data_IF_503852033337
#
_entry.id   IF_503852033337
#
_cell.length_a   1.000
_cell.length_b   1.000
_cell.length_c   1.000
_cell.angle_alpha   90.00
_cell.angle_beta   90.00
_cell.angle_gamma   90.00
#
_symmetry.space_group_name_H-M   'P 1'
#
loop_
_entity.id
_entity.type
_entity.pdbx_description
1 polymer ?
#
# COMPACT_ATOMS: atom_id res chain seq x y z
N UNK A 1 48.14 3.63 -51.47
CA UNK A 1 47.71 3.04 -50.84
C UNK A 1 46.67 3.98 -49.96
N UNK A 2 45.57 3.98 -49.59
CA UNK A 2 44.97 4.89 -48.93
C UNK A 2 44.81 4.25 -47.15
N UNK A 3 45.33 4.93 -46.38
CA UNK A 3 44.75 4.38 -44.87
C UNK A 3 43.52 4.85 -44.25
N UNK A 4 42.46 3.90 -44.12
CA UNK A 4 41.40 4.12 -44.18
C UNK A 4 41.10 3.93 -42.61
N UNK A 5 41.37 4.87 -41.76
CA UNK A 5 41.61 4.80 -40.21
C UNK A 5 39.93 4.73 -40.11
N UNK A 6 39.51 3.55 -39.61
CA UNK A 6 38.19 3.14 -38.67
C UNK A 6 38.20 3.85 -37.08
N UNK A 7 37.80 4.59 -37.10
CA UNK A 7 37.38 5.13 -35.42
C UNK A 7 36.44 4.16 -34.56
N UNK A 8 36.81 2.71 -34.36
CA UNK A 8 36.04 2.16 -33.34
C UNK A 8 35.66 2.84 -32.34
N UNK A 9 34.20 3.40 -32.44
CA UNK A 9 34.05 3.55 -31.19
C UNK A 9 33.50 2.56 -29.99
N UNK A 10 33.91 2.59 -28.78
CA UNK A 10 33.84 2.15 -28.03
C UNK A 10 32.59 2.36 -27.48
N UNK A 11 31.54 1.47 -27.69
CA UNK A 11 30.29 1.57 -26.87
C UNK A 11 29.56 0.25 -26.03
N UNK A 12 29.18 0.06 -25.32
CA UNK A 12 28.30 -0.99 -24.40
C UNK A 12 26.84 -0.86 -24.87
N UNK A 13 26.20 -2.29 -24.74
CA UNK A 13 24.93 -2.60 -24.60
C UNK A 13 24.41 -2.34 -22.87
N UNK A 14 23.68 -1.67 -22.82
CA UNK A 14 22.95 -1.05 -21.80
C UNK A 14 21.11 -1.59 -21.49
N UNK A 15 21.02 -2.28 -20.68
CA UNK A 15 19.67 -2.67 -20.79
C UNK A 15 19.46 -1.43 -19.85
N UNK A 16 17.87 -0.48 -20.70
CA UNK A 16 17.50 0.10 -19.73
C UNK A 16 16.14 -0.08 -19.02
N UNK A 17 15.77 0.37 -18.14
CA UNK A 17 14.88 0.04 -17.15
C UNK A 17 13.74 1.03 -17.45
N UNK A 18 12.49 -0.20 -17.49
CA UNK A 18 11.07 0.04 -17.85
C UNK A 18 10.28 0.95 -16.66
N UNK A 19 9.72 1.62 -15.92
CA UNK A 19 8.69 1.82 -15.20
C UNK A 19 7.61 1.68 -14.78
N UNK A 20 6.80 0.97 -14.98
CA UNK A 20 5.63 0.40 -14.77
C UNK A 20 4.63 0.46 -13.38
N UNK A 21 3.47 1.39 -13.88
CA UNK A 21 2.71 1.43 -12.17
C UNK A 21 1.87 0.98 -12.08
N UNK A 22 1.03 0.77 -11.03
CA UNK A 22 0.16 0.05 -10.40
C UNK A 22 -1.08 0.88 -9.58
N UNK A 23 -2.15 1.93 -10.87
CA UNK A 23 -2.63 3.11 -10.44
C UNK A 23 -3.88 2.94 -9.69
N UNK A 24 -4.32 1.73 -9.91
CA UNK A 24 -5.85 1.17 -9.41
C UNK A 24 -6.82 1.88 -10.08
N UNK A 25 -6.49 2.61 -11.17
CA UNK A 25 -7.29 2.84 -12.11
C UNK A 25 -8.28 1.95 -12.86
N UNK A 26 -9.23 2.43 -13.48
CA UNK A 26 -10.24 1.39 -14.23
C UNK A 26 -9.87 1.46 -15.79
N UNK A 27 -9.43 2.60 -15.98
CA UNK A 27 -8.71 2.74 -17.34
C UNK A 27 -7.12 1.93 -17.18
N UNK A 28 -6.74 1.49 -16.11
CA UNK A 28 -5.63 -0.23 -16.37
C UNK A 28 -6.30 -0.79 -16.39
N UNK A 29 -5.97 -1.57 -17.96
CA UNK A 29 -6.84 -2.46 -18.72
C UNK A 29 -6.00 -3.78 -17.82
N UNK A 30 -4.90 -3.88 -17.52
CA UNK A 30 -3.97 -5.04 -16.90
C UNK A 30 -4.82 -5.49 -15.50
N UNK A 31 -5.77 -5.68 -14.72
CA UNK A 31 -6.96 -6.08 -14.51
C UNK A 31 -7.31 -7.38 -14.84
N UNK A 32 -6.61 -9.02 -14.53
CA UNK A 32 -6.83 -9.63 -14.68
C UNK A 32 -8.57 -10.44 -13.91
N UNK A 33 -9.54 -10.22 -14.58
CA UNK A 33 -10.99 -10.68 -14.21
C UNK A 33 -11.00 -12.00 -13.67
N UNK A 34 -11.86 -11.83 -12.43
CA UNK A 34 -11.91 -12.71 -11.92
C UNK A 34 -13.71 -13.27 -10.96
N UNK A 35 -13.98 -14.30 -10.84
CA UNK A 35 -15.28 -14.55 -10.32
C UNK A 35 -15.27 -15.04 -8.30
N UNK A 36 -15.63 -14.19 -7.56
CA UNK A 36 -15.67 -14.59 -6.07
C UNK A 36 -17.22 -15.88 -6.37
N UNK A 37 -15.93 -16.64 -5.64
CA UNK A 37 -16.74 -18.48 -6.13
C UNK A 37 -17.84 -18.27 -4.83
N UNK A 38 -17.92 -17.74 -3.55
CA UNK A 38 -18.88 -18.01 -2.89
C UNK A 38 -20.45 -16.83 -2.97
N UNK A 39 -20.49 -15.70 -3.88
CA UNK A 39 -21.26 -14.96 -3.86
C UNK A 39 -21.51 -14.58 -5.01
N UNK A 40 -20.88 -15.30 -6.25
CA UNK A 40 -20.70 -15.36 -7.11
C UNK A 40 -20.70 -13.71 -8.32
N UNK A 41 -19.79 -12.58 -7.49
CA UNK A 41 -19.68 -11.46 -7.77
C UNK A 41 -18.58 -11.60 -9.18
N UNK A 42 -18.73 -10.95 -9.86
CA UNK A 42 -17.47 -10.80 -10.65
C UNK A 42 -16.83 -9.61 -11.20
N UNK A 43 -15.62 -9.65 -10.51
CA UNK A 43 -14.74 -8.60 -10.50
C UNK A 43 -13.82 -8.94 -12.05
N UNK A 44 -14.25 -7.26 -12.69
CA UNK A 44 -13.43 -6.92 -13.71
C UNK A 44 -12.75 -5.33 -13.60
N UNK A 45 -12.86 -4.96 -13.08
CA UNK A 45 -11.92 -3.42 -12.76
C UNK A 45 -11.47 -3.58 -11.32
N UNK A 46 -10.59 -2.56 -11.24
CA UNK A 46 -10.45 -2.26 -9.75
C UNK A 46 -11.22 -1.31 -9.27
N UNK A 47 -12.62 -0.77 -9.51
CA UNK A 47 -13.80 -0.38 -8.90
C UNK A 47 -14.78 -1.40 -8.49
N UNK A 48 -14.67 -2.25 -8.67
CA UNK A 48 -15.53 -3.69 -8.45
C UNK A 48 -15.10 -4.60 -7.33
N UNK A 49 -13.19 -4.12 -6.90
CA UNK A 49 -13.29 -4.36 -5.18
C UNK A 49 -13.19 -3.44 -4.31
N UNK A 50 -13.85 -2.33 -4.57
CA UNK A 50 -14.59 -1.47 -3.62
C UNK A 50 -15.49 -1.40 -2.83
N UNK A 51 -15.29 -1.53 -1.57
CA UNK A 51 -16.27 -2.08 -0.43
C UNK A 51 -17.74 -1.17 -0.69
N UNK A 52 -19.01 -1.76 -0.66
CA UNK A 52 -20.30 -1.04 -0.71
C UNK A 52 -20.03 0.15 0.16
N UNK A 53 -19.43 0.13 1.28
CA UNK A 53 -19.31 1.75 2.50
C UNK A 53 -17.95 1.89 3.00
N UNK A 54 -18.10 2.88 3.24
CA UNK A 54 -16.74 3.10 3.77
C UNK A 54 -15.85 2.53 5.34
N UNK A 55 -17.22 1.92 6.11
CA UNK A 55 -16.41 0.97 6.78
C UNK A 55 -16.48 -0.51 6.72
N UNK A 56 -16.75 -0.90 5.63
CA UNK A 56 -16.51 -2.11 5.17
C UNK A 56 -17.60 -3.15 5.68
N UNK A 57 -18.69 -2.41 6.03
CA UNK A 57 -19.59 -3.62 6.70
C UNK A 57 -19.98 -4.80 5.95
N UNK A 58 -20.59 -4.31 4.30
CA UNK A 58 -20.30 -5.66 4.04
C UNK A 58 -19.08 -5.68 2.31
N UNK A 59 -18.75 -7.06 3.13
CA UNK A 59 -17.49 -7.63 2.44
C UNK A 59 -17.93 -8.19 1.37
N UNK A 60 -17.13 -7.71 -0.29
CA UNK A 60 -17.84 -8.25 -1.58
C UNK A 60 -16.90 -9.87 -1.62
N UNK A 61 -16.67 -10.30 -0.14
CA UNK A 61 -15.94 -11.84 0.12
C UNK A 61 -16.17 -12.30 1.25
N UNK A 62 -16.36 -13.44 0.96
CA UNK A 62 -16.50 -14.30 2.24
C UNK A 62 -14.93 -14.94 3.07
N UNK A 63 -14.45 -14.36 4.49
CA UNK A 63 -13.61 -14.66 5.08
C UNK A 63 -13.99 -15.92 6.31
N UNK A 64 -14.99 -16.45 6.01
CA UNK A 64 -15.77 -17.86 6.81
C UNK A 64 -14.11 -18.85 6.29
N UNK A 65 -13.66 -18.65 4.92
CA UNK A 65 -12.76 -20.18 4.79
C UNK A 65 -11.43 -19.54 5.23
N UNK A 66 -10.36 -20.47 5.21
CA UNK A 66 -9.49 -20.76 5.75
C UNK A 66 -7.86 -20.19 4.56
N UNK A 67 -8.38 -19.68 4.05
CA UNK A 67 -7.22 -19.34 2.76
C UNK A 67 -8.03 -18.22 2.58
N UNK A 68 -6.91 -17.23 2.12
CA UNK A 68 -6.63 -15.50 2.07
C UNK A 68 -7.58 -15.09 0.63
N UNK A 69 -7.89 -14.41 0.02
CA UNK A 69 -8.07 -13.90 -0.95
C UNK A 69 -6.94 -13.00 -1.72
N UNK A 70 -6.67 -13.17 -2.63
CA UNK A 70 -6.03 -12.31 -3.41
C UNK A 70 -6.84 -11.61 -4.53
N UNK A 71 -6.07 -10.48 -4.95
CA UNK A 71 -6.21 -9.50 -6.13
C UNK A 71 -4.81 -9.25 -6.76
N UNK A 72 -4.92 -9.23 -8.32
CA UNK A 72 -3.76 -9.53 -8.95
C UNK A 72 -3.56 -8.32 -10.05
N UNK A 73 -2.10 -7.76 -10.62
CA UNK A 73 -1.99 -6.81 -11.79
C UNK A 73 -1.84 -7.75 -12.66
N UNK A 74 -1.55 -8.22 -13.42
CA UNK A 74 -1.08 -9.12 -14.20
C UNK A 74 -1.13 -8.43 -15.47
N UNK A 75 0.03 -8.84 -15.85
CA UNK A 75 0.45 -8.30 -17.33
C UNK A 75 0.84 -6.86 -17.07
N UNK A 76 0.96 -6.23 -15.95
CA UNK A 76 1.37 -4.72 -15.27
C UNK A 76 2.57 -4.84 -14.66
N UNK A 77 2.19 -5.09 -13.30
CA UNK A 77 3.20 -4.69 -12.41
C UNK A 77 3.81 -6.07 -11.91
N UNK A 78 3.34 -7.05 -12.04
CA UNK A 78 2.74 -8.56 -11.39
C UNK A 78 2.43 -8.55 -10.06
N UNK A 79 2.01 -7.62 -9.19
CA UNK A 79 2.14 -7.08 -7.99
C UNK A 79 0.59 -8.08 -7.71
N UNK A 80 0.61 -8.74 -6.36
CA UNK A 80 -0.46 -9.85 -5.64
C UNK A 80 -0.44 -9.17 -4.27
N UNK A 81 -1.54 -9.11 -4.35
CA UNK A 81 -2.51 -8.52 -2.96
C UNK A 81 -3.33 -9.55 -2.07
N UNK A 82 -3.19 -9.46 -0.74
CA UNK A 82 -3.87 -9.87 0.50
C UNK A 82 -5.50 -9.20 0.50
N UNK A 83 -6.30 -9.68 0.05
CA UNK A 83 -7.46 -9.02 1.10
C UNK A 83 -7.63 -9.06 2.43
N UNK A 84 -8.22 -7.86 3.22
CA UNK A 84 -7.96 -7.74 4.54
C UNK A 84 -8.59 -9.14 5.12
N UNK A 85 -8.20 -9.51 6.32
CA UNK A 85 -8.61 -10.78 6.43
C UNK A 85 -9.36 -10.75 7.72
N UNK A 86 -10.63 -10.78 7.69
CA UNK A 86 -11.74 -10.51 8.51
C UNK A 86 -12.24 -11.10 9.64
N UNK A 87 -11.35 -10.99 10.96
CA UNK A 87 -11.22 -12.13 12.23
C UNK A 87 -13.27 -12.06 12.62
N UNK A 88 -13.89 -11.07 12.58
CA UNK A 88 -15.11 -11.47 12.74
C UNK A 88 -16.27 -11.18 12.11
N UNK A 89 -16.03 -11.39 10.75
CA UNK A 89 -16.82 -11.37 9.65
C UNK A 89 -17.75 -9.90 9.42
N UNK A 90 -17.04 -8.88 10.06
CA UNK A 90 -18.12 -7.67 9.83
C UNK A 90 -17.06 -6.12 9.40
N UNK A 91 -15.55 -6.20 9.35
CA UNK A 91 -14.30 -5.40 9.43
C UNK A 91 -13.12 -5.55 9.44
N UNK A 92 -12.73 -4.37 8.45
CA UNK A 92 -11.24 -4.34 8.17
C UNK A 92 -9.95 -4.96 9.42
N UNK A 93 -10.74 -5.23 10.30
CA UNK A 93 -9.65 -6.01 11.60
C UNK A 93 -8.70 -6.97 11.71
N UNK A 94 -8.44 -8.29 10.51
CA UNK A 94 -7.30 -8.68 10.66
C UNK A 94 -6.35 -8.24 10.02
N UNK A 95 -5.95 -6.96 8.87
CA UNK A 95 -5.21 -6.86 8.18
C UNK A 95 -4.92 -7.49 6.86
N UNK A 96 -4.90 -6.22 5.79
CA UNK A 96 -4.76 -6.36 4.51
C UNK A 96 -5.02 -5.03 3.64
N UNK A 97 -4.90 -5.61 2.32
CA UNK A 97 -4.98 -4.24 1.50
C UNK A 97 -6.08 -3.86 0.89
N UNK A 98 -6.99 -3.36 0.70
CA UNK A 98 -7.94 -2.69 0.10
C UNK A 98 -8.30 -1.83 -0.61
N UNK A 99 -8.77 -1.97 -1.87
CA UNK A 99 -8.72 -1.07 -3.19
C UNK A 99 -10.03 0.16 -2.75
N UNK A 100 -9.86 1.12 -2.24
CA UNK A 100 -10.91 2.66 -1.56
C UNK A 100 -10.50 3.72 -3.16
N UNK A 101 -12.22 4.27 -2.82
CA UNK A 101 -12.27 5.73 -3.65
C UNK A 101 -13.08 6.51 -2.51
N UNK A 102 -12.91 6.42 -1.45
CA UNK A 102 -13.37 7.06 -0.11
C UNK A 102 -12.36 8.30 0.36
N UNK A 103 -12.82 9.20 0.01
CA UNK A 103 -12.17 10.74 0.67
C UNK A 103 -12.74 11.89 1.31
N UNK A 104 -12.17 12.32 1.91
CA UNK A 104 -13.01 13.12 2.69
C UNK A 104 -12.03 14.38 3.71
N UNK A 105 -12.10 15.57 3.14
CA UNK A 105 -11.35 16.66 3.89
C UNK A 105 -11.65 16.94 5.42
N UNK A 106 -13.17 16.87 5.79
CA UNK A 106 -13.94 16.94 6.82
C UNK A 106 -13.48 15.60 7.94
N UNK A 107 -12.27 15.65 8.38
CA UNK A 107 -11.84 14.71 8.94
C UNK A 107 -12.12 14.78 10.65
N UNK A 108 -13.17 15.42 11.35
CA UNK A 108 -13.37 16.09 12.37
C UNK A 108 -14.79 15.02 12.60
N UNK A 109 -15.90 15.21 11.48
CA UNK A 109 -16.98 14.52 11.31
C UNK A 109 -16.99 13.11 10.60
N UNK A 110 -15.66 13.06 9.71
CA UNK A 110 -15.39 11.72 9.17
C UNK A 110 -14.06 10.67 9.09
N UNK A 111 -13.70 11.84 9.94
CA UNK A 111 -12.43 10.86 11.08
C UNK A 111 -12.56 9.52 12.49
N UNK A 112 -13.79 8.43 11.93
CA UNK A 112 -13.54 7.88 12.83
C UNK A 112 -13.47 6.36 12.07
N UNK A 113 -13.40 5.24 12.92
CA UNK A 113 -13.25 3.77 12.83
C UNK A 113 -14.28 3.20 11.52
N UNK A 114 -15.64 3.98 11.57
CA UNK A 114 -16.97 4.13 10.14
C UNK A 114 -16.60 4.33 8.84
N UNK A 115 -15.03 4.69 9.18
CA UNK A 115 -14.27 5.86 8.04
C UNK A 115 -13.04 5.18 7.73
N UNK A 116 -12.97 3.75 8.32
CA UNK A 116 -11.34 3.14 8.23
C UNK A 116 -11.02 2.95 6.31
N UNK A 117 -12.11 3.11 5.63
CA UNK A 117 -11.06 3.21 4.12
C UNK A 117 -11.12 4.73 3.38
N UNK A 118 -11.24 5.43 4.31
CA UNK A 118 -11.16 6.94 3.79
C UNK A 118 -10.03 7.56 3.85
N UNK A 119 -9.08 7.87 2.91
CA UNK A 119 -8.21 9.03 3.14
C UNK A 119 -8.42 10.52 2.84
N UNK A 120 -7.41 11.01 3.92
CA UNK A 120 -8.07 12.46 3.89
C UNK A 120 -7.40 13.42 2.28
N UNK A 121 -8.45 13.49 1.42
CA UNK A 121 -8.41 14.25 0.40
C UNK A 121 -9.83 14.59 -0.26
N UNK A 122 -9.83 15.36 -1.58
CA UNK A 122 -10.96 15.61 -1.80
C UNK A 122 -11.68 14.49 -2.66
N UNK A 123 -13.51 14.65 -1.90
CA UNK A 123 -14.03 13.58 -2.76
C UNK A 123 -13.95 13.68 -4.04
N UNK A 124 -14.32 12.50 -4.47
CA UNK A 124 -14.26 11.69 -6.23
C UNK A 124 -12.73 12.11 -7.00
N UNK A 125 -11.57 12.57 -5.98
CA UNK A 125 -11.12 12.41 -6.70
C UNK A 125 -9.25 12.46 -5.43
N UNK A 126 -9.52 11.57 -4.35
CA UNK A 126 -9.38 11.00 -3.41
C UNK A 126 -7.64 10.45 -3.90
N UNK A 127 -7.58 9.89 -4.62
CA UNK A 127 -6.22 8.93 -4.88
C UNK A 127 -5.04 10.38 -5.36
N UNK A 128 -3.80 10.02 -5.73
CA UNK A 128 -2.13 10.72 -5.90
C UNK A 128 -2.85 11.29 -7.63
N UNK A 129 -2.76 12.22 -7.37
CA UNK A 129 -2.58 13.54 -8.38
C UNK A 129 -3.77 13.73 -8.84
N UNK A 130 -4.79 13.86 -8.08
CA UNK A 130 -6.56 13.03 -8.21
C UNK A 130 -7.43 12.38 -9.17
N UNK A 131 -6.20 10.94 -8.98
CA UNK A 131 -7.03 9.71 -9.40
C UNK A 131 -8.18 9.75 -8.36
N UNK A 132 -9.21 8.50 -9.14
CA UNK A 132 -10.17 8.24 -7.79
C UNK A 132 -10.10 6.77 -7.13
N UNK A 133 -9.30 5.95 -7.13
CA UNK A 133 -9.10 5.00 -6.30
C UNK A 133 -7.56 4.51 -5.93
N UNK A 134 -7.46 4.25 -4.90
CA UNK A 134 -6.01 4.39 -4.17
C UNK A 134 -6.04 2.82 -3.23
N UNK A 135 -4.94 2.54 -2.48
CA UNK A 135 -5.20 1.68 -2.07
C UNK A 135 -4.94 1.82 -0.16
N UNK A 136 -6.08 0.86 0.74
CA UNK A 136 -6.18 1.52 1.91
C UNK A 136 -5.35 0.73 2.73
N UNK A 137 -4.18 0.45 3.66
CA UNK A 137 -3.33 -0.61 4.14
C UNK A 137 -4.13 -0.53 5.41
N UNK A 138 -4.20 -1.42 6.08
CA UNK A 138 -4.56 -1.89 7.56
C UNK A 138 -3.65 -2.99 8.06
N UNK A 139 -3.01 -2.71 9.35
CA UNK A 139 -2.34 -3.64 9.79
C UNK A 139 -0.97 -3.67 10.80
N UNK A 140 -0.88 -3.74 11.85
CA UNK A 140 0.10 -3.95 12.55
C UNK A 140 0.73 -5.26 13.58
N UNK A 141 1.81 -5.36 13.58
CA UNK A 141 1.97 -6.35 15.29
C UNK A 141 3.29 -5.70 15.94
N UNK A 142 3.07 -5.69 17.08
CA UNK A 142 3.96 -5.45 18.06
C UNK A 142 4.54 -6.54 19.18
N UNK A 143 5.34 -6.23 20.20
CA UNK A 143 5.75 -7.33 21.17
C UNK A 143 4.55 -7.24 22.16
N UNK A 144 3.57 -6.21 22.34
CA UNK A 144 2.93 -6.57 23.15
C UNK A 144 1.63 -7.48 23.53
N UNK A 145 1.36 -8.31 22.57
CA UNK A 145 0.64 -9.16 22.30
C UNK A 145 -0.70 -9.29 22.20
N UNK A 146 -1.15 -8.23 21.80
CA UNK A 146 -2.81 -7.62 22.17
C UNK A 146 -3.11 -7.20 20.60
N UNK A 147 -2.15 -7.62 19.41
CA UNK A 147 -2.26 -7.08 17.92
C UNK A 147 -3.68 -8.32 17.70
N UNK A 148 -4.44 -7.02 16.63
CA UNK A 148 -5.86 -8.52 16.03
C UNK A 148 -4.74 -8.78 14.57
N UNK A 149 -4.20 -7.99 14.16
CA UNK A 149 -3.98 -8.79 13.20
C UNK A 149 -3.10 -9.85 12.54
N UNK A 150 -3.24 -10.92 11.59
CA UNK A 150 -3.10 -12.50 12.26
C UNK A 150 -1.61 -12.41 11.41
N UNK A 151 -1.50 -11.74 10.18
CA UNK A 151 -0.04 -11.83 9.19
C UNK A 151 -0.11 -10.14 9.18
N UNK A 152 1.40 -9.75 8.57
CA UNK A 152 1.00 -8.81 8.08
C UNK A 152 0.93 -8.30 6.72
N UNK A 153 0.22 -7.28 6.19
CA UNK A 153 -0.27 -7.32 4.93
C UNK A 153 0.96 -6.55 4.65
N UNK A 154 1.31 -7.58 3.04
CA UNK A 154 1.82 -7.42 2.28
C UNK A 154 1.75 -7.36 0.68
N UNK A 155 2.36 -7.19 0.35
CA UNK A 155 2.12 -7.62 -1.95
C UNK A 155 3.31 -8.59 -2.04
N UNK A 156 3.34 -9.31 -3.11
CA UNK A 156 4.36 -9.54 -3.51
C UNK A 156 3.83 -9.89 -5.26
N UNK A 157 5.24 -10.44 -5.71
CA UNK A 157 5.42 -10.45 -7.34
C UNK A 157 4.81 -12.28 -7.90
N UNK A 158 3.58 -11.92 -8.11
CA UNK A 158 2.95 -13.03 -8.27
C UNK A 158 3.56 -14.15 -9.40
N UNK A 159 4.35 -13.39 -10.19
CA UNK A 159 5.15 -15.04 -11.07
C UNK A 159 6.63 -15.02 -10.67
N UNK A 160 6.83 -14.89 -9.06
CA UNK A 160 7.67 -15.72 -8.32
C UNK A 160 9.00 -14.57 -8.92
N UNK A 161 9.11 -13.66 -9.60
CA UNK A 161 10.34 -13.29 -10.18
C UNK A 161 10.88 -11.65 -8.97
N UNK A 162 12.17 -11.64 -8.20
CA UNK A 162 12.24 -9.83 -7.60
C UNK A 162 12.78 -9.04 -8.46
N UNK A 163 12.27 -7.90 -7.93
CA UNK A 163 12.01 -6.60 -8.85
C UNK A 163 12.68 -5.57 -7.41
N UNK A 164 13.07 -4.52 -8.21
CA UNK A 164 13.27 -3.36 -7.17
C UNK A 164 11.83 -2.95 -7.72
N UNK A 165 11.01 -2.24 -6.36
CA UNK A 165 9.92 -1.10 -6.15
C UNK A 165 10.50 0.51 -5.90
N UNK A 166 10.40 0.97 -7.64
CA UNK A 166 11.06 2.54 -7.22
C UNK A 166 10.50 3.19 -6.40
N UNK A 167 9.05 3.36 -6.16
CA UNK A 167 8.39 4.30 -5.39
C UNK A 167 7.06 3.96 -4.89
N UNK A 168 6.39 4.44 -4.16
CA UNK A 168 4.71 4.54 -4.05
C UNK A 168 4.76 5.63 -3.80
N UNK A 169 4.07 6.46 -3.60
CA UNK A 169 2.70 7.80 -2.80
C UNK A 169 1.93 7.38 -1.75
N UNK A 170 1.97 7.79 -0.35
CA UNK A 170 1.58 7.49 0.64
C UNK A 170 0.78 8.95 1.23
N UNK A 171 -0.12 8.71 1.92
CA UNK A 171 -1.28 9.34 2.48
C UNK A 171 -1.64 8.79 3.94
N UNK A 172 -2.43 9.91 4.81
CA UNK A 172 -3.20 9.83 5.74
C UNK A 172 -4.83 9.28 5.04
N UNK A 173 -5.16 7.90 6.07
CA UNK A 173 -6.72 8.04 6.02
C UNK A 173 -6.95 9.51 7.05
N UNK A 174 -8.16 9.83 7.17
CA UNK A 174 -9.06 10.67 7.44
C UNK A 174 -9.03 9.95 8.62
N UNK A 175 -9.24 9.14 9.44
CA UNK A 175 -9.06 8.01 10.73
C UNK A 175 -8.22 8.66 11.31
N UNK A 176 -6.67 8.28 10.86
CA UNK A 176 -5.62 8.36 11.53
C UNK A 176 -5.40 9.88 11.31
N UNK A 177 -5.58 10.69 10.88
CA UNK A 177 -5.61 12.05 10.65
C UNK A 177 -6.18 12.36 12.16
N UNK A 178 -7.68 12.40 12.48
CA UNK A 178 -8.42 13.12 13.70
C UNK A 178 -8.09 12.57 15.00
N UNK A 179 -7.24 11.61 14.27
CA UNK A 179 -6.57 10.42 15.82
C UNK A 179 -5.29 11.19 16.69
N UNK A 180 -4.58 11.74 15.49
CA UNK A 180 -3.20 12.34 15.55
C UNK A 180 -3.44 13.89 16.03
N UNK A 181 -4.60 14.71 15.56
CA UNK A 181 -4.79 16.09 15.98
C UNK A 181 -5.54 16.06 17.53
N UNK A 182 -6.43 15.22 17.46
CA UNK A 182 -7.58 15.36 18.58
C UNK A 182 -7.61 14.54 19.33
N UNK A 183 -6.81 13.39 19.21
CA UNK A 183 -6.67 11.89 20.43
C UNK A 183 -7.69 11.34 20.05
N UNK A 184 -7.75 9.67 20.21
CA UNK A 184 -8.43 8.91 20.15
C UNK A 184 -9.30 8.07 21.66
N UNK A 185 -9.06 9.19 22.84
CA UNK A 185 -9.55 8.45 23.83
C UNK A 185 -8.75 7.00 24.18
N UNK A 186 -7.83 6.56 23.75
CA UNK A 186 -6.99 5.81 23.67
C UNK A 186 -5.64 6.21 23.59
N UNK A 187 -5.70 7.14 23.21
CA UNK A 187 -3.94 7.97 23.18
C UNK A 187 -4.54 9.74 22.87
N UNK A 188 -3.62 10.57 23.81
CA UNK A 188 -3.78 11.91 23.53
C UNK A 188 -3.22 12.82 22.00
N UNK A 189 -3.75 13.39 21.98
CA UNK A 189 -3.31 14.17 20.19
C UNK A 189 -1.31 13.98 20.64
N UNK A 190 -1.41 14.36 19.38
CA UNK A 190 0.19 13.84 18.58
C UNK A 190 0.89 15.10 19.40
N UNK A 191 2.00 15.00 20.25
CA UNK A 191 2.86 15.87 21.04
C UNK A 191 4.06 15.85 20.41
N UNK A 192 5.23 16.56 20.55
CA UNK A 192 6.34 17.24 19.94
C UNK A 192 7.14 16.03 19.60
N UNK A 193 7.24 15.01 20.59
CA UNK A 193 8.24 14.03 20.37
C UNK A 193 7.20 12.89 19.52
N UNK A 194 6.50 13.09 19.36
CA UNK A 194 5.04 11.57 19.24
C UNK A 194 5.91 11.76 17.99
N UNK A 195 6.04 10.48 16.99
CA UNK A 195 6.45 9.38 15.85
C UNK A 195 5.20 8.81 15.56
N UNK A 196 4.91 8.64 14.33
CA UNK A 196 3.86 7.34 13.43
C UNK A 196 5.19 7.12 12.42
N UNK A 197 5.48 5.68 12.10
CA UNK A 197 5.93 5.51 10.91
C UNK A 197 5.31 4.29 10.18
N UNK A 198 5.30 4.01 9.07
CA UNK A 198 5.37 2.66 8.61
C UNK A 198 6.37 2.05 7.93
N UNK A 199 6.81 0.84 8.04
CA UNK A 199 8.22 -0.10 8.06
C UNK A 199 8.08 -0.95 6.94
N UNK A 200 8.67 -0.46 5.58
CA UNK A 200 8.58 -1.74 4.32
C UNK A 200 9.65 -2.66 4.47
N UNK A 201 10.08 -3.82 4.83
CA UNK A 201 10.33 -5.15 4.68
C UNK A 201 10.54 -5.61 3.75
N UNK A 202 11.85 -5.72 2.40
CA UNK A 202 11.90 -6.45 1.28
C UNK A 202 12.52 -8.04 1.99
N UNK A 203 11.64 -8.86 1.50
CA UNK A 203 11.97 -10.87 0.89
C UNK A 203 12.30 -10.91 -0.10
N UNK A 204 13.39 -12.01 0.12
CA UNK A 204 13.60 -12.20 -1.10
C UNK A 204 13.26 -13.54 -1.98
N UNK A 205 13.39 -14.35 -2.56
CA UNK A 205 12.24 -15.32 -3.21
C UNK A 205 12.37 -16.71 -2.11
N UNK A 206 13.36 -16.57 -1.01
CA UNK A 206 13.64 -17.71 -0.32
C UNK A 206 12.99 -17.28 1.12
N UNK A 207 11.51 -16.01 0.91
CA UNK A 207 11.22 -15.64 1.90
C UNK A 207 12.20 -15.05 3.31
N UNK A 208 13.15 -14.67 2.86
CA UNK A 208 14.14 -14.16 4.09
C UNK A 208 14.11 -12.57 3.72
N UNK A 209 14.10 -11.73 4.78
CA UNK A 209 14.56 -10.25 4.92
C UNK A 209 15.67 -10.02 4.85
N UNK A 210 15.62 -9.13 3.60
CA UNK A 210 17.23 -8.71 3.09
C UNK A 210 17.18 -7.40 3.25
N UNK A 211 16.11 -6.28 3.55
CA UNK A 211 15.65 -5.21 3.48
C UNK A 211 14.74 -4.80 4.29
N UNK A 212 15.06 -3.06 4.63
CA UNK A 212 13.64 -2.36 5.26
C UNK A 212 14.10 -1.03 4.63
N UNK A 213 12.87 0.00 4.80
CA UNK A 213 12.66 1.01 4.38
C UNK A 213 11.50 1.84 5.47
N UNK A 214 11.84 2.99 5.92
CA UNK A 214 10.87 3.37 6.62
C UNK A 214 10.26 4.79 6.19
N UNK A 215 8.59 5.20 6.54
CA UNK A 215 8.59 6.06 6.24
C UNK A 215 7.63 6.93 7.55
N UNK A 216 7.81 8.33 7.59
CA UNK A 216 7.61 8.98 8.65
C UNK A 216 6.01 9.37 8.19
N UNK A 217 4.75 8.91 9.17
CA UNK A 217 3.58 9.75 8.80
C UNK A 217 3.03 10.90 9.78
N UNK A 218 4.07 10.71 10.72
CA UNK A 218 3.87 11.56 11.91
C UNK A 218 5.64 12.11 12.42
N UNK A 219 5.76 12.96 12.64
CA UNK A 219 7.20 13.61 12.94
C UNK A 219 7.30 14.84 14.07
N UNK A 220 6.30 14.81 14.88
CA UNK A 220 5.38 15.56 16.38
C UNK A 220 3.99 16.47 15.17
N UNK A 221 3.43 17.35 15.86
CA UNK A 221 2.36 18.06 15.40
C UNK A 221 1.99 19.08 14.30
N UNK A 222 3.70 19.24 13.33
CA UNK A 222 3.80 19.84 12.57
C UNK A 222 4.40 19.01 11.21
N UNK A 223 4.74 17.71 11.69
CA UNK A 223 4.67 17.07 10.87
C UNK A 223 4.23 15.77 10.30
N UNK A 224 2.62 16.23 10.43
CA UNK A 224 1.99 15.12 10.00
C UNK A 224 1.87 14.68 8.63
N UNK A 225 1.72 14.23 7.86
CA UNK A 225 1.27 13.95 6.39
C UNK A 225 0.17 13.91 6.13
N UNK A 226 -0.49 15.25 5.22
CA UNK A 226 -1.83 15.56 5.00
C UNK A 226 -1.59 16.05 3.32
N UNK A 227 -0.98 15.14 2.85
CA UNK A 227 -0.61 15.53 0.81
C UNK A 227 -0.01 14.45 0.65
N UNK A 228 -0.48 13.80 -0.29
CA UNK A 228 0.05 12.46 -1.23
C UNK A 228 1.89 12.64 -1.41
N UNK A 229 2.72 11.80 -0.48
CA UNK A 229 4.18 12.39 -0.44
C UNK A 229 4.49 11.21 -1.02
N UNK A 230 5.93 10.98 -1.78
CA UNK A 230 6.57 10.01 -2.29
C UNK A 230 7.46 9.37 -1.27
N UNK A 231 7.41 7.80 -1.37
CA UNK A 231 8.55 7.45 -1.02
C UNK A 231 8.89 6.38 -2.01
N UNK A 232 10.10 6.70 -1.80
CA UNK A 232 11.13 5.94 -2.24
C UNK A 232 11.67 4.31 -1.52
N UNK A 233 11.40 3.48 -2.84
CA UNK A 233 11.66 1.92 -1.95
C UNK A 233 13.11 1.45 -2.53
N UNK A 234 13.57 2.13 -3.48
CA UNK A 234 15.05 1.69 -4.25
C UNK A 234 16.10 1.08 -3.22
N UNK A 235 16.07 1.52 -2.06
CA UNK A 235 16.81 1.04 -0.82
C UNK A 235 16.87 -0.35 -0.60
N UNK A 236 14.97 -0.90 -0.97
CA UNK A 236 14.92 -2.52 -0.66
C UNK A 236 15.69 -3.04 -1.57
N UNK A 237 16.07 -2.46 -2.64
CA UNK A 237 17.05 -3.64 -3.73
C UNK A 237 15.80 -4.15 -4.52
N UNK A 238 16.49 -5.53 -4.91
CA UNK A 238 15.19 -6.30 -5.86
C UNK A 238 14.65 -7.71 -4.53
N UNK A 239 13.90 -7.65 -4.59
CA UNK A 239 13.15 -7.78 -3.65
C UNK A 239 11.38 -8.85 -4.44
N UNK A 240 11.09 -10.03 -3.78
CA UNK A 240 10.14 -11.00 -4.49
C UNK A 240 8.90 -9.90 -3.43
N UNK A 241 8.62 -9.63 -2.68
CA UNK A 241 7.53 -9.11 -1.19
C UNK A 241 8.03 -8.49 -0.39
N UNK A 242 7.12 -7.66 -0.15
CA UNK A 242 7.54 -6.40 0.44
C UNK A 242 6.43 -6.82 1.83
N UNK A 243 6.81 -6.99 2.86
CA UNK A 243 5.55 -6.86 4.17
C UNK A 243 5.79 -5.22 4.83
N UNK A 244 4.19 -4.82 4.64
CA UNK A 244 4.27 -2.98 5.91
C UNK A 244 3.98 -3.57 7.28
N UNK A 245 4.23 -3.14 8.28
CA UNK A 245 4.36 -2.81 9.38
C UNK A 245 4.16 -1.20 10.07
N UNK A 246 3.21 -0.79 10.84
CA UNK A 246 3.19 0.15 11.60
C UNK A 246 3.54 0.46 12.51
N UNK A 247 3.96 1.44 13.22
CA UNK A 247 5.05 1.56 14.79
C UNK A 247 4.83 2.90 14.93
N UNK A 248 4.96 3.21 15.88
CA UNK A 248 4.64 4.32 17.04
C UNK A 248 5.09 4.83 17.44
N UNK A 249 5.57 5.73 18.61
CA UNK A 249 5.80 6.55 19.82
C UNK A 249 4.71 6.08 21.02
N UNK A 250 3.41 6.52 20.44
CA UNK A 250 2.53 6.55 21.44
C UNK A 250 2.02 4.71 21.86
N UNK A 251 2.00 4.55 23.30
CA UNK A 251 1.27 3.09 23.74
C UNK A 251 0.87 3.49 24.80
N UNK A 252 -0.38 2.92 25.23
CA UNK A 252 -1.45 3.19 26.09
C UNK A 252 -1.26 2.05 27.30
N UNK A 253 -0.02 1.19 27.20
CA UNK A 253 0.03 0.40 27.86
C UNK A 253 -0.37 -1.27 27.57
N UNK A 254 -0.83 -1.00 26.26
CA UNK A 254 -1.49 -2.34 25.92
C UNK A 254 -0.64 -2.45 24.24
N UNK A 255 0.37 -1.38 23.72
CA UNK A 255 1.40 -1.36 22.54
C UNK A 255 0.56 -0.40 22.11
N UNK A 256 0.93 -0.12 20.74
CA UNK A 256 0.43 0.91 19.66
C UNK A 256 -0.38 1.23 19.46
N UNK A 257 -0.84 2.41 20.32
CA UNK A 257 -2.64 3.31 19.97
C UNK A 257 -3.02 4.29 19.24
N UNK A 258 -2.13 4.12 18.15
CA UNK A 258 -2.98 5.03 16.79
C UNK A 258 -3.14 4.09 16.20
N UNK A 259 -4.24 4.39 15.20
CA UNK A 259 -4.69 3.67 13.94
C UNK A 259 -3.69 3.42 13.21
N UNK A 260 -3.44 2.10 12.80
CA UNK A 260 -2.70 1.30 11.90
C UNK A 260 -3.04 1.47 10.47
N UNK A 261 -3.87 2.41 10.01
CA UNK A 261 -4.45 2.42 8.41
C UNK A 261 -3.03 3.59 8.23
N UNK A 262 -2.57 3.51 6.24
CA UNK A 262 -1.97 4.38 5.72
C UNK A 262 -2.83 4.22 4.39
N UNK A 263 -3.00 5.08 3.27
CA UNK A 263 -3.24 5.05 2.48
C UNK A 263 -1.92 4.94 1.35
N UNK A 264 -1.85 4.19 0.51
CA UNK A 264 -1.03 4.71 -0.72
C UNK A 264 -1.43 4.34 -2.34
N UNK A 265 -0.63 4.74 -3.46
CA UNK A 265 -1.11 4.69 -4.79
C UNK A 265 -0.13 4.81 -5.14
N UNK A 266 -0.16 4.87 -7.09
CA UNK A 266 0.81 4.98 -7.44
C UNK A 266 2.32 4.02 -7.57
N UNK A 267 2.22 2.53 -7.47
CA UNK A 267 3.41 1.85 -7.06
C UNK A 267 4.02 1.78 -8.33
N UNK A 268 5.22 2.60 -8.15
CA UNK A 268 6.02 1.96 -9.41
C UNK A 268 6.95 0.86 -8.92
N UNK A 269 6.69 0.04 -10.49
CA UNK A 269 7.64 -0.91 -10.23
C UNK A 269 9.06 -1.34 -11.60
N UNK A 270 9.76 -1.28 -11.41
CA UNK A 270 11.48 -1.22 -12.52
C UNK A 270 11.22 -2.76 -13.07
N UNK A 271 10.62 -2.89 -14.73
CA UNK A 271 10.67 -3.58 -15.37
C UNK A 271 12.39 -3.58 -16.37
N UNK A 272 12.92 -5.03 -16.91
CA UNK A 272 13.45 -4.77 -18.09
C UNK A 272 12.96 -3.91 -18.95
N UNK A 273 13.45 -2.48 -19.96
CA UNK A 273 12.90 -2.77 -21.10
C UNK A 273 13.89 -2.70 -22.27
N UNK A 274 13.92 -2.17 -23.11
CA UNK A 274 14.68 -2.29 -24.31
C UNK A 274 16.49 -2.04 -24.39
N UNK A 275 17.42 -3.08 -24.88
CA UNK A 275 18.91 -2.99 -24.99
C UNK A 275 19.16 -2.28 -25.98
N UNK A 276 19.52 -0.95 -25.62
CA UNK A 276 20.28 0.02 -26.22
C UNK A 276 21.66 -0.07 -26.40
N UNK A 277 22.38 0.19 -27.38
CA UNK A 277 24.27 0.06 -27.70
C UNK A 277 24.21 1.70 -27.46
N UNK A 278 24.92 2.36 -26.88
CA UNK A 278 25.42 3.68 -25.99
C UNK A 278 26.93 3.82 -26.20
#
# INVERSE_FOLDING_TARGET
MAIVKVNVMAGEWIQEMELRTLTFEDADAKFSPYELSYCGAYISTWSDLIAEDQYMSSLIYDMSGSEPYYWYDENNTELLHAFPYNYNSYAYWGGGHAVSNYANTDYETYGDYNSQLTVYGEEGAGGHNGSANFCMHFGYKDDSGYNYTEELPSFMFGDGEERVIDHIYVNNSTYALNCYINGNGLTDPVGANDKTWVIAKGFNANDEQVSESIFYLVDGPDGIVTEWTKWDLTSLGKVWRVEFNMAGTNDNGYGFSQPAYFAYDDVAVQFPGETVFR
#
